data_IF_611121264512
#
_entry.id   IF_611121264512
#
_cell.length_a   1.000
_cell.length_b   1.000
_cell.length_c   1.000
_cell.angle_alpha   90.00
_cell.angle_beta   90.00
_cell.angle_gamma   90.00
#
_symmetry.space_group_name_H-M   'P 1'
#
loop_
_entity.id
_entity.type
_entity.pdbx_description
1 polymer ?
#
# COMPACT_ATOMS: atom_id res chain seq x y z
N UNK A 1 56.05 25.32 -53.77
CA UNK A 1 54.98 25.50 -53.82
C UNK A 1 53.99 24.54 -52.84
N UNK A 2 54.40 24.54 -51.82
CA UNK A 2 53.70 23.11 -50.35
C UNK A 2 52.39 23.86 -49.79
N UNK A 3 51.27 23.22 -50.31
CA UNK A 3 49.80 23.57 -49.80
C UNK A 3 50.47 22.69 -48.61
N UNK A 4 49.71 23.00 -47.18
CA UNK A 4 49.63 22.53 -45.78
C UNK A 4 48.08 22.43 -45.62
N UNK A 5 47.70 20.99 -45.71
CA UNK A 5 46.22 21.02 -45.24
C UNK A 5 46.16 20.49 -43.92
N UNK A 6 45.46 21.89 -43.13
CA UNK A 6 45.12 21.82 -41.85
C UNK A 6 44.12 20.58 -41.48
N UNK A 7 44.31 19.45 -40.78
CA UNK A 7 43.32 18.35 -40.04
C UNK A 7 42.85 19.23 -39.27
N UNK A 8 41.63 19.91 -38.86
CA UNK A 8 40.90 20.22 -37.44
C UNK A 8 40.68 18.91 -37.26
N UNK A 9 40.88 18.44 -35.82
CA UNK A 9 40.76 17.31 -34.93
C UNK A 9 39.84 17.73 -34.36
N UNK A 10 37.86 17.49 -34.21
CA UNK A 10 37.09 17.96 -33.39
C UNK A 10 37.10 16.45 -32.76
N UNK A 11 37.17 17.45 -31.46
CA UNK A 11 37.51 16.67 -30.01
C UNK A 11 35.46 16.99 -29.96
N UNK A 12 35.52 15.19 -29.63
CA UNK A 12 33.71 15.35 -29.16
C UNK A 12 33.93 14.48 -28.34
N UNK A 13 33.39 15.88 -26.89
CA UNK A 13 33.51 15.69 -25.45
C UNK A 13 32.21 14.99 -25.39
N UNK A 14 32.18 13.82 -25.42
CA UNK A 14 31.49 12.76 -24.85
C UNK A 14 31.33 13.11 -23.13
N UNK A 15 30.66 14.27 -22.60
CA UNK A 15 29.91 14.24 -21.63
C UNK A 15 29.13 12.86 -20.68
N UNK A 16 29.44 12.33 -19.83
CA UNK A 16 28.43 11.29 -18.98
C UNK A 16 27.87 12.01 -18.49
N UNK A 17 26.49 11.79 -18.71
CA UNK A 17 25.01 11.94 -18.43
C UNK A 17 25.14 11.40 -17.06
N UNK A 18 25.42 12.21 -15.87
CA UNK A 18 24.99 11.87 -14.65
C UNK A 18 23.58 11.73 -14.33
N UNK A 19 22.84 10.56 -14.90
CA UNK A 19 21.57 10.14 -14.52
C UNK A 19 21.64 10.82 -12.65
N UNK A 20 20.59 11.56 -12.08
CA UNK A 20 20.31 12.20 -10.71
C UNK A 20 19.46 10.75 -10.66
N UNK A 21 19.76 9.92 -9.75
CA UNK A 21 19.15 8.97 -9.47
C UNK A 21 18.36 9.60 -8.01
N UNK A 22 17.21 9.82 -8.44
CA UNK A 22 15.79 10.27 -7.71
C UNK A 22 16.20 9.81 -5.88
N UNK A 23 16.82 10.92 -5.52
CA UNK A 23 17.22 9.89 -4.21
C UNK A 23 15.85 9.73 -2.86
N UNK A 24 15.09 8.72 -3.86
CA UNK A 24 14.09 8.29 -2.54
C UNK A 24 14.25 7.29 -1.87
N UNK A 25 13.52 6.96 -0.84
CA UNK A 25 13.85 5.29 -0.69
C UNK A 25 13.48 4.39 -1.47
N UNK A 26 14.27 3.18 -1.03
CA UNK A 26 13.63 1.78 -1.85
C UNK A 26 12.57 1.45 -1.63
N UNK A 27 11.42 0.43 -1.96
CA UNK A 27 10.29 0.01 -1.67
C UNK A 27 10.40 -0.35 -0.49
N UNK A 28 11.53 -1.22 -0.08
CA UNK A 28 11.95 -2.09 1.40
C UNK A 28 11.97 -1.21 2.55
N UNK A 29 12.45 -0.09 2.38
CA UNK A 29 13.40 1.28 3.38
C UNK A 29 12.05 2.08 3.81
N UNK A 30 11.21 2.70 2.22
CA UNK A 30 9.60 2.94 3.06
C UNK A 30 9.17 2.45 3.84
N UNK A 31 8.52 0.55 3.30
CA UNK A 31 7.76 -0.13 4.30
C UNK A 31 8.92 -0.33 5.47
N UNK A 32 9.90 -0.07 5.58
CA UNK A 32 10.43 0.03 6.97
C UNK A 32 10.72 0.79 7.98
N UNK A 33 10.43 2.14 7.32
CA UNK A 33 10.56 3.48 7.90
C UNK A 33 8.65 3.52 8.39
N UNK A 34 7.70 2.75 7.34
CA UNK A 34 6.09 3.49 7.79
C UNK A 34 6.05 2.33 9.22
N UNK A 35 6.34 1.24 8.91
CA UNK A 35 6.00 0.01 9.76
C UNK A 35 6.36 0.38 11.16
N UNK A 36 8.06 1.16 11.04
CA UNK A 36 8.83 1.70 12.21
C UNK A 36 7.48 2.98 13.19
N UNK A 37 7.37 3.57 12.28
CA UNK A 37 6.55 4.36 12.56
C UNK A 37 5.11 4.21 13.42
N UNK A 38 4.06 3.08 12.50
CA UNK A 38 2.96 2.21 13.32
C UNK A 38 3.46 1.39 14.58
N UNK A 39 4.55 0.89 14.84
CA UNK A 39 5.08 0.42 15.50
C UNK A 39 5.27 1.11 17.31
N UNK A 40 5.60 2.47 16.74
CA UNK A 40 5.65 3.21 17.67
C UNK A 40 4.58 3.67 18.41
N UNK A 41 3.60 4.12 17.68
CA UNK A 41 2.22 4.37 17.81
C UNK A 41 1.52 3.55 18.74
N UNK A 42 2.10 2.24 18.15
CA UNK A 42 1.36 1.28 19.01
C UNK A 42 1.62 0.82 20.02
N UNK A 43 2.64 0.93 20.59
CA UNK A 43 3.25 0.45 21.55
C UNK A 43 3.31 1.78 22.58
N UNK A 44 2.85 3.13 22.33
CA UNK A 44 2.64 3.86 23.68
C UNK A 44 1.21 3.54 24.12
N UNK A 45 1.41 3.76 25.23
CA UNK A 45 0.41 3.17 26.20
C UNK A 45 -0.62 4.25 26.72
N UNK A 46 -1.98 4.31 25.87
CA UNK A 46 -3.39 4.97 26.09
C UNK A 46 -4.28 4.48 26.84
N UNK A 47 -4.98 5.27 27.27
CA UNK A 47 -6.04 4.55 28.43
C UNK A 47 -7.11 4.42 27.62
N UNK A 48 -7.78 3.30 27.71
CA UNK A 48 -9.22 2.58 26.58
C UNK A 48 -10.42 3.55 26.86
N UNK A 49 -10.87 3.91 25.43
CA UNK A 49 -11.64 4.78 25.47
C UNK A 49 -11.32 6.48 25.94
N UNK A 50 -10.24 6.62 26.06
CA UNK A 50 -9.75 8.02 26.18
C UNK A 50 -9.57 8.99 24.86
N UNK A 51 -9.59 10.39 24.40
CA UNK A 51 -8.87 11.20 23.70
C UNK A 51 -8.18 10.83 23.22
N UNK A 52 -7.05 10.61 23.43
CA UNK A 52 -5.82 9.94 23.65
C UNK A 52 -5.48 8.57 22.77
N UNK A 53 -6.39 7.48 22.95
CA UNK A 53 -6.26 6.57 21.95
C UNK A 53 -7.10 6.72 21.02
N UNK A 54 -8.30 7.85 20.56
CA UNK A 54 -9.10 8.22 19.35
C UNK A 54 -7.47 8.64 18.99
N UNK A 55 -6.87 9.79 18.97
CA UNK A 55 -5.24 10.49 18.52
C UNK A 55 -4.68 9.14 18.18
N UNK A 56 -4.44 8.21 18.79
CA UNK A 56 -3.63 7.34 18.22
C UNK A 56 -4.09 6.44 17.07
N UNK A 57 -5.54 5.94 17.09
CA UNK A 57 -6.58 5.39 15.67
C UNK A 57 -6.04 6.19 14.68
N UNK A 58 -6.21 7.63 14.79
CA UNK A 58 -6.56 8.53 13.39
C UNK A 58 -4.44 8.53 13.14
N UNK A 59 -3.80 8.59 14.00
CA UNK A 59 -2.64 8.90 13.43
C UNK A 59 -2.33 7.40 12.73
N UNK A 60 -2.71 5.92 12.97
CA UNK A 60 -2.64 5.48 12.63
C UNK A 60 -3.11 5.10 11.15
N UNK A 61 -4.52 5.44 11.16
CA UNK A 61 -5.22 5.60 10.07
C UNK A 61 -4.42 7.11 8.78
N UNK A 62 -4.05 7.90 9.60
CA UNK A 62 -2.90 8.79 8.34
C UNK A 62 -1.64 8.20 8.31
N UNK A 63 -0.97 7.34 8.29
CA UNK A 63 0.32 6.69 8.18
C UNK A 63 -0.18 5.35 7.31
N UNK A 64 -1.35 4.88 7.33
CA UNK A 64 -1.84 3.83 6.50
C UNK A 64 -2.37 4.75 5.25
N UNK A 65 -3.06 5.87 4.96
CA UNK A 65 -3.39 6.99 4.16
C UNK A 65 -2.08 7.52 2.99
N UNK A 66 -0.67 7.17 3.34
CA UNK A 66 0.73 8.02 3.08
C UNK A 66 1.49 6.52 2.86
N UNK A 67 1.09 5.49 3.14
CA UNK A 67 1.68 3.92 2.40
C UNK A 67 0.86 3.58 1.31
N UNK A 68 -0.50 3.38 1.68
CA UNK A 68 -1.34 2.32 0.72
C UNK A 68 -2.09 3.17 -0.31
N UNK A 69 -2.08 2.97 -1.32
CA UNK A 69 -2.64 3.42 -2.71
C UNK A 69 -4.10 3.00 -3.56
N UNK A 70 -5.14 3.77 -2.31
CA UNK A 70 -6.65 3.38 -2.13
C UNK A 70 -7.11 3.67 -3.65
N UNK A 71 -6.68 4.58 -4.21
CA UNK A 71 -7.41 4.53 -5.81
C UNK A 71 -6.88 3.23 -6.70
N UNK A 72 -5.39 2.62 -6.94
CA UNK A 72 -5.03 1.44 -7.47
C UNK A 72 -6.10 0.65 -6.87
N UNK A 73 -5.83 0.04 -5.14
CA UNK A 73 -6.33 -1.20 -4.84
C UNK A 73 -7.55 -1.22 -5.57
N UNK A 74 -8.66 0.14 -5.10
CA UNK A 74 -10.01 0.30 -5.23
C UNK A 74 -10.64 0.10 -7.14
N UNK A 75 -9.85 0.48 -8.11
CA UNK A 75 -9.79 0.41 -9.63
C UNK A 75 -9.32 -1.08 -9.81
N UNK A 76 -8.33 -2.35 -9.02
CA UNK A 76 -7.94 -3.33 -9.22
C UNK A 76 -8.96 -3.97 -8.59
N UNK A 77 -9.72 -3.90 -7.48
CA UNK A 77 -10.76 -4.15 -6.85
C UNK A 77 -12.33 -4.72 -7.51
N UNK A 78 -12.41 -3.30 -8.32
CA UNK A 78 -13.85 -3.60 -8.92
C UNK A 78 -13.42 -4.05 -10.77
N UNK A 79 -11.83 -4.13 -11.16
CA UNK A 79 -11.58 -4.40 -12.42
C UNK A 79 -12.50 -3.93 -13.69
N UNK A 80 -13.44 -4.78 -14.16
CA UNK A 80 -14.13 -4.57 -15.09
C UNK A 80 -15.39 -3.88 -15.44
N UNK A 81 -15.59 -3.65 -14.02
CA UNK A 81 -17.18 -2.60 -13.24
C UNK A 81 -16.23 -1.07 -13.26
N UNK A 82 -15.13 -0.84 -13.21
CA UNK A 82 -14.79 0.39 -12.67
C UNK A 82 -15.19 1.63 -13.56
N UNK A 83 -14.86 0.95 -14.70
CA UNK A 83 -14.87 2.04 -16.26
C UNK A 83 -16.40 2.26 -16.25
N UNK A 84 -17.48 1.18 -15.71
CA UNK A 84 -18.55 1.71 -15.99
C UNK A 84 -19.15 3.11 -14.88
N UNK A 85 -18.54 3.13 -14.06
CA UNK A 85 -18.80 4.45 -12.56
C UNK A 85 -18.29 5.79 -13.41
N UNK A 86 -19.52 6.32 -12.80
CA UNK A 86 -19.16 7.73 -12.94
C UNK A 86 -18.21 8.30 -11.77
N UNK A 87 -17.92 9.21 -12.06
CA UNK A 87 -16.53 9.89 -11.54
C UNK A 87 -17.20 10.27 -9.48
N UNK A 88 -18.57 10.13 -9.35
CA UNK A 88 -18.30 10.60 -8.62
C UNK A 88 -18.99 9.12 -7.38
N UNK A 89 -19.15 8.31 -8.39
CA UNK A 89 -19.23 6.92 -7.98
C UNK A 89 -17.75 5.98 -7.75
N UNK A 90 -17.11 6.60 -8.54
CA UNK A 90 -15.49 5.98 -8.00
C UNK A 90 -14.83 7.09 -6.54
N UNK A 91 -15.37 8.23 -6.53
CA UNK A 91 -14.85 8.62 -5.13
C UNK A 91 -15.29 7.80 -4.09
N UNK A 92 -16.84 7.67 -4.09
CA UNK A 92 -17.64 7.09 -3.44
C UNK A 92 -17.48 6.12 -3.12
N UNK A 93 -16.78 5.18 -3.86
CA UNK A 93 -16.31 3.41 -3.76
C UNK A 93 -15.26 3.67 -3.01
N UNK A 94 -13.94 4.02 -3.81
CA UNK A 94 -12.64 4.99 -2.70
C UNK A 94 -12.65 5.22 -1.28
N UNK A 95 -13.21 5.88 -1.12
CA UNK A 95 -13.58 6.55 0.11
C UNK A 95 -14.19 5.28 1.03
N UNK A 96 -15.14 4.85 0.93
CA UNK A 96 -15.76 3.89 1.65
C UNK A 96 -14.98 2.11 1.92
N UNK A 97 -13.85 2.04 0.54
CA UNK A 97 -13.30 0.85 0.64
C UNK A 97 -12.05 1.14 1.53
N UNK A 98 -11.60 2.88 1.58
CA UNK A 98 -10.69 3.26 2.56
C UNK A 98 -10.85 3.29 3.83
N UNK A 99 -12.00 3.37 4.38
CA UNK A 99 -12.56 3.69 5.69
C UNK A 99 -13.11 2.05 6.56
N UNK A 100 -13.20 0.76 5.36
CA UNK A 100 -13.26 -0.58 5.99
C UNK A 100 -11.62 -1.07 5.87
N UNK A 101 -10.89 -0.48 4.95
CA UNK A 101 -9.40 -0.89 5.36
C UNK A 101 -8.76 -0.75 6.57
N UNK A 102 -9.00 0.71 6.36
CA UNK A 102 -8.17 1.10 7.97
C UNK A 102 -8.75 1.12 8.78
N UNK A 103 -9.93 1.01 9.25
CA UNK A 103 -10.41 0.04 10.17
C UNK A 103 -10.08 -1.48 10.75
N UNK A 104 -10.71 -2.10 10.02
CA UNK A 104 -9.93 -3.54 9.94
C UNK A 104 -8.10 -3.33 10.30
N UNK A 105 -7.70 -2.82 9.47
CA UNK A 105 -5.84 -2.51 9.61
C UNK A 105 -5.91 -2.12 11.18
N UNK A 106 -6.65 -0.97 11.80
CA UNK A 106 -6.53 -0.52 13.41
C UNK A 106 -6.97 -1.64 13.87
N UNK A 107 -7.95 -2.37 13.82
CA UNK A 107 -8.01 -3.24 14.74
C UNK A 107 -6.96 -4.49 15.11
N UNK A 108 -6.59 -4.64 13.64
CA UNK A 108 -5.48 -6.07 13.46
C UNK A 108 -4.33 -5.63 14.25
N UNK A 109 -3.82 -4.72 13.87
CA UNK A 109 -2.52 -4.21 14.66
C UNK A 109 -2.78 -4.11 16.15
N UNK A 110 -4.09 -3.95 16.76
CA UNK A 110 -3.63 -3.62 18.16
C UNK A 110 -4.36 -5.17 19.22
N UNK A 111 -4.46 -6.37 18.32
CA UNK A 111 -5.21 -7.44 18.77
C UNK A 111 -3.78 -8.16 18.87
N UNK A 112 -2.55 -7.76 18.82
CA UNK A 112 -1.28 -8.77 18.84
C UNK A 112 -0.20 -7.67 18.29
N UNK A 113 0.60 -7.51 19.68
CA UNK A 113 1.97 -6.22 19.53
C UNK A 113 3.00 -7.39 19.94
N UNK A 114 2.74 -8.61 19.97
CA UNK A 114 4.41 -9.26 20.04
C UNK A 114 4.10 -9.93 18.61
N UNK A 115 5.14 -9.05 18.22
CA UNK A 115 5.36 -9.67 16.41
C UNK A 115 6.74 -9.10 16.13
N UNK A 116 7.42 -9.41 15.54
CA UNK A 116 8.65 -9.50 14.56
C UNK A 116 8.33 -9.55 12.68
N UNK A 117 8.98 -8.25 12.50
CA UNK A 117 8.93 -8.56 10.88
C UNK A 117 10.34 -8.58 10.33
N UNK A 118 10.20 -9.34 9.41
CA UNK A 118 11.94 -9.97 8.76
C UNK A 118 11.85 -9.38 7.38
N UNK A 119 12.59 -8.58 6.97
CA UNK A 119 12.19 -8.38 5.39
C UNK A 119 13.26 -9.09 4.99
N UNK A 120 13.05 -9.94 3.61
CA UNK A 120 13.41 -11.03 2.95
C UNK A 120 14.28 -10.48 1.86
N UNK A 121 12.91 -10.17 0.98
CA UNK A 121 13.55 -9.99 -0.37
C UNK A 121 13.05 -8.36 -0.57
N UNK A 122 13.79 -7.82 -2.16
CA UNK A 122 12.44 -7.03 -2.83
C UNK A 122 13.13 -6.74 -4.53
N UNK A 123 12.21 -7.18 -5.17
CA UNK A 123 12.47 -7.25 -6.82
C UNK A 123 11.59 -5.48 -6.79
N UNK A 124 12.17 -4.92 -8.00
CA UNK A 124 12.07 -4.01 -8.83
C UNK A 124 11.62 -4.05 -10.30
N UNK A 125 10.71 -3.66 -10.74
CA UNK A 125 10.36 -3.88 -12.31
C UNK A 125 9.87 -2.13 -12.75
N UNK A 126 10.71 -1.22 -12.88
CA UNK A 126 10.30 -0.16 -13.48
C UNK A 126 9.75 1.03 -12.04
N UNK A 127 8.22 0.98 -12.21
CA UNK A 127 7.94 1.71 -11.17
C UNK A 127 6.84 0.87 -10.06
N UNK A 128 7.10 -0.23 -9.82
CA UNK A 128 6.55 -1.63 -9.87
C UNK A 128 7.25 -2.33 -8.87
N UNK A 129 7.19 -2.33 -7.66
CA UNK A 129 7.93 -3.36 -6.84
C UNK A 129 6.59 -4.51 -6.39
N UNK A 130 8.32 -5.76 -5.63
CA UNK A 130 7.42 -6.33 -4.66
C UNK A 130 8.17 -6.53 -3.44
N UNK A 131 8.02 -6.11 -2.18
CA UNK A 131 8.69 -6.58 -0.89
C UNK A 131 8.12 -7.89 -0.15
N UNK A 132 8.84 -8.86 -0.17
CA UNK A 132 8.53 -9.80 0.44
C UNK A 132 8.62 -9.85 2.19
N UNK A 133 8.05 -10.16 3.26
CA UNK A 133 8.21 -10.05 4.82
C UNK A 133 7.74 -11.27 5.42
N UNK A 134 8.43 -11.60 6.41
CA UNK A 134 7.91 -12.53 7.22
C UNK A 134 7.62 -11.84 8.76
N UNK A 135 6.30 -12.18 8.76
CA UNK A 135 5.97 -11.92 10.50
C UNK A 135 5.98 -12.90 11.25
N UNK A 136 6.59 -13.03 12.57
CA UNK A 136 6.78 -13.89 13.26
C UNK A 136 5.44 -13.14 14.38
N UNK A 137 4.53 -14.39 15.19
CA UNK A 137 3.76 -13.33 16.11
C UNK A 137 3.97 -14.48 17.08
N UNK A 138 4.08 -14.40 18.40
CA UNK A 138 3.92 -14.74 19.83
C UNK A 138 2.81 -14.23 20.01
N UNK A 139 1.69 -16.05 19.95
CA UNK A 139 0.88 -15.64 21.01
C UNK A 139 0.19 -16.70 21.85
N UNK A 140 -0.01 -16.48 23.04
CA UNK A 140 -0.31 -18.03 23.74
C UNK A 140 0.96 -19.03 23.64
N UNK A 141 2.17 -18.73 24.08
CA UNK A 141 3.52 -20.04 23.89
C UNK A 141 3.80 -20.38 22.45
N UNK A 142 2.85 -20.32 21.35
CA UNK A 142 2.55 -20.79 19.98
C UNK A 142 3.16 -19.33 18.98
N UNK A 143 4.51 -20.05 18.39
CA UNK A 143 5.07 -19.27 17.18
C UNK A 143 4.04 -19.36 15.54
N UNK A 144 3.24 -18.39 15.24
CA UNK A 144 3.56 -18.71 13.90
C UNK A 144 3.97 -17.39 13.29
N UNK A 145 4.50 -18.19 11.79
CA UNK A 145 4.95 -17.25 10.68
C UNK A 145 3.96 -17.28 9.67
N UNK A 146 3.79 -15.94 9.38
CA UNK A 146 3.05 -15.41 8.22
C UNK A 146 3.81 -15.06 7.12
N UNK A 147 3.76 -15.32 5.87
CA UNK A 147 4.43 -14.59 4.95
C UNK A 147 3.41 -13.18 4.32
N UNK A 148 4.25 -12.14 4.41
CA UNK A 148 3.60 -11.26 3.74
C UNK A 148 4.33 -10.49 2.20
N UNK A 149 3.37 -10.29 1.13
CA UNK A 149 4.07 -9.74 -0.07
C UNK A 149 3.57 -8.78 -0.22
N UNK A 150 4.26 -7.73 -0.39
CA UNK A 150 3.23 -6.24 -0.64
C UNK A 150 3.43 -6.17 -2.18
N UNK A 151 2.75 -5.56 -3.30
CA UNK A 151 2.92 -5.17 -4.21
C UNK A 151 2.83 -3.19 -4.01
N UNK A 152 4.04 -2.76 -4.58
CA UNK A 152 3.79 -1.22 -4.78
C UNK A 152 3.84 -1.03 -5.89
N UNK A 153 3.80 0.73 -6.04
CA UNK A 153 3.87 1.23 -7.31
C UNK A 153 4.38 2.53 -6.89
N UNK A 154 5.38 3.05 -7.40
CA UNK A 154 6.08 4.35 -7.23
C UNK A 154 5.32 5.29 -8.09
N UNK A 155 4.76 6.58 -7.05
CA UNK A 155 4.15 7.57 -7.53
C UNK A 155 5.41 8.73 -7.90
N UNK A 156 4.31 10.26 -7.57
CA UNK A 156 5.03 11.17 -7.08
C UNK A 156 5.86 11.68 -5.37
N UNK A 157 4.98 10.98 -5.04
CA UNK A 157 5.06 11.51 -3.67
C UNK A 157 6.24 9.74 -2.87
N UNK A 158 6.43 8.86 -3.89
CA UNK A 158 7.37 7.72 -3.80
C UNK A 158 6.71 6.38 -3.91
N UNK A 159 6.89 5.08 -2.85
CA UNK A 159 6.43 4.21 -2.93
C UNK A 159 5.24 3.58 -2.48
N UNK A 160 3.80 3.27 -2.97
CA UNK A 160 2.69 3.14 -2.07
C UNK A 160 2.48 1.64 -2.57
N UNK A 161 1.99 1.04 -1.85
CA UNK A 161 1.42 -0.41 -1.67
C UNK A 161 -0.46 -0.14 -2.27
N UNK A 162 -0.09 -1.07 -3.18
CA UNK A 162 -1.85 -1.42 -3.78
C UNK A 162 -2.14 -3.00 -3.71
N UNK A 163 -1.35 -3.63 -3.04
CA UNK A 163 -1.76 -4.97 -3.05
C UNK A 163 -1.22 -5.63 -1.37
N UNK A 164 -1.55 -6.24 -0.72
CA UNK A 164 -0.99 -7.29 0.17
C UNK A 164 -1.23 -8.73 0.12
N UNK A 165 -0.61 -9.50 0.19
CA UNK A 165 -1.04 -11.10 -0.06
C UNK A 165 -0.24 -11.34 0.93
N UNK A 166 -1.42 -12.20 1.98
CA UNK A 166 -1.03 -12.98 3.51
C UNK A 166 -0.95 -14.75 3.12
N UNK A 167 -0.28 -15.25 2.98
CA UNK A 167 -0.44 -17.25 2.85
C UNK A 167 -1.16 -17.03 1.80
N UNK A 168 -0.62 -16.65 0.41
CA UNK A 168 -1.12 -16.44 -0.61
C UNK A 168 -2.13 -15.80 -1.30
N UNK A 169 -3.06 -15.20 -0.40
CA UNK A 169 -4.34 -14.77 -0.55
C UNK A 169 -4.21 -13.30 -0.82
N UNK A 170 -4.18 -12.93 -1.86
CA UNK A 170 -4.12 -11.29 -2.07
C UNK A 170 -5.46 -10.52 -1.70
N UNK A 171 -5.15 -9.22 -1.09
CA UNK A 171 -6.65 -8.49 -1.14
C UNK A 171 -7.34 -8.17 -2.10
N UNK A 172 -6.63 -7.55 -2.93
CA UNK A 172 -7.31 -7.09 -4.27
C UNK A 172 -8.01 -8.47 -5.28
N UNK A 173 -7.62 -9.45 -5.15
CA UNK A 173 -8.49 -10.46 -5.54
C UNK A 173 -9.22 -10.87 -4.79
N UNK A 174 -8.91 -10.88 -3.84
CA UNK A 174 -10.59 -11.48 -2.68
C UNK A 174 -11.52 -10.49 -2.59
N UNK A 175 -11.15 -8.81 -2.80
CA UNK A 175 -12.46 -8.12 -2.94
C UNK A 175 -12.84 -8.32 -4.46
N UNK A 176 -12.24 -8.85 -5.59
CA UNK A 176 -12.51 -8.39 -6.30
C UNK A 176 -13.35 -9.51 -6.65
N UNK A 177 -13.47 -10.70 -6.24
CA UNK A 177 -14.22 -11.77 -5.97
C UNK A 177 -16.00 -11.53 -5.55
N UNK A 178 -15.69 -10.83 -4.48
CA UNK A 178 -16.80 -10.34 -3.65
C UNK A 178 -17.63 -9.75 -4.07
N UNK A 179 -16.77 -8.30 -4.72
CA UNK A 179 -17.34 -7.70 -5.32
C UNK A 179 -18.04 -7.71 -6.70
N UNK A 180 -17.69 -8.58 -7.61
CA UNK A 180 -17.95 -8.84 -8.86
C UNK A 180 -19.12 -9.76 -8.71
N UNK A 181 -19.17 -10.53 -7.34
CA UNK A 181 -20.37 -11.79 -7.57
C UNK A 181 -21.39 -10.46 -7.17
N UNK A 182 -21.41 -9.75 -5.73
CA UNK A 182 -22.45 -8.62 -5.80
C UNK A 182 -22.71 -7.87 -6.92
N UNK A 183 -22.14 -7.21 -7.47
CA UNK A 183 -22.32 -6.09 -8.57
C UNK A 183 -23.04 -6.94 -9.94
N UNK A 184 -22.71 -8.62 -10.20
CA UNK A 184 -23.21 -9.37 -10.82
C UNK A 184 -24.64 -9.79 -10.59
N UNK A 185 -25.05 -10.27 -9.68
CA UNK A 185 -26.04 -10.70 -8.82
C UNK A 185 -27.34 -9.66 -8.36
N UNK A 186 -26.75 -9.00 -8.01
CA UNK A 186 -27.60 -7.48 -7.73
C UNK A 186 -27.13 -6.48 -8.50
N UNK A 187 -26.52 -5.43 -7.96
CA UNK A 187 -25.84 -3.90 -8.64
C UNK A 187 -24.81 -3.05 -7.99
N UNK A 188 -24.20 -2.34 -8.41
CA UNK A 188 -23.36 -1.53 -7.81
C UNK A 188 -23.65 -1.00 -6.38
N UNK A 189 -25.21 -0.30 -6.33
CA UNK A 189 -25.73 0.35 -5.38
C UNK A 189 -25.68 -0.63 -4.60
N UNK A 190 -26.09 -1.94 -4.66
CA UNK A 190 -26.19 -3.25 -3.40
C UNK A 190 -25.20 -2.89 -3.13
N UNK A 191 -24.14 -2.92 -3.63
CA UNK A 191 -22.47 -2.96 -2.97
C UNK A 191 -22.03 -1.83 -1.68
N UNK A 192 -22.29 -0.61 -2.65
CA UNK A 192 -21.79 0.07 -1.88
C UNK A 192 -22.83 0.07 -0.27
N UNK A 193 -24.42 0.19 -0.34
CA UNK A 193 -25.39 -0.18 0.28
C UNK A 193 -24.56 -0.93 1.79
N UNK A 194 -23.93 -2.59 1.36
CA UNK A 194 -23.28 -3.68 2.10
C UNK A 194 -22.27 -3.04 2.67
N UNK A 195 -21.31 -1.83 1.91
CA UNK A 195 -20.20 -1.94 2.75
C UNK A 195 -20.28 -1.06 4.04
N UNK A 196 -21.09 0.36 3.58
CA UNK A 196 -21.68 1.19 4.51
C UNK A 196 -22.57 0.41 5.35
N UNK A 197 -22.95 -0.61 5.45
CA UNK A 197 -23.94 -1.50 6.18
C UNK A 197 -22.66 -1.72 7.57
N UNK A 198 -21.69 -2.32 6.77
CA UNK A 198 -20.61 -3.03 7.21
C UNK A 198 -19.69 -2.11 8.04
N UNK A 199 -19.81 -0.95 7.94
CA UNK A 199 -19.08 0.45 8.66
C UNK A 199 -19.84 0.43 9.67
N UNK A 200 -21.14 0.80 9.43
CA UNK A 200 -22.66 0.81 10.69
C UNK A 200 -22.11 0.01 11.66
N UNK A 201 -22.60 -1.41 11.29
CA UNK A 201 -22.67 -3.02 12.16
C UNK A 201 -21.26 -2.82 13.35
N UNK A 202 -20.12 -1.95 13.00
CA UNK A 202 -19.09 -2.40 13.53
C UNK A 202 -18.86 -1.15 14.65
N UNK A 203 -19.87 0.09 15.21
CA UNK A 203 -19.63 1.04 15.83
C UNK A 203 -19.97 0.63 16.98
#
# INVERSE_FOLDING_TARGET
MIMLKRCALALVLVLPSLALAASGLSPMATLKQKNGEVDKLLRSKVEKGSPAEQKQKDDIKKMAATLLDYDELAQKSLAQHWDKLTPPQRTEFVSTLRELIERNYVKQLRTNLDYQVQYQNEELNGDQATVTTIVKVKSAGKHTDAEIIYKMKKDAEGWRVWDVITDEVSLVKNYRTQFNKIITEQSYDALIKKMKNKLADAT
#
